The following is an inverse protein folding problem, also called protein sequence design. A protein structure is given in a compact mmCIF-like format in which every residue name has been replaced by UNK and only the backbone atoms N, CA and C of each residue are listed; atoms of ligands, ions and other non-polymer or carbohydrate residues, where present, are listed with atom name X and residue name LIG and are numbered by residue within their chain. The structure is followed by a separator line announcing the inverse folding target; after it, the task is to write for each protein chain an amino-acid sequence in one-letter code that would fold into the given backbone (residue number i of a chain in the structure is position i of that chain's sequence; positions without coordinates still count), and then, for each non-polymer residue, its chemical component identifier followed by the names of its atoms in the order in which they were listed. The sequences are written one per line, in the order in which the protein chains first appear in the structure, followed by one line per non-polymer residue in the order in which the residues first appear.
data_IF_167307787121
#
_entry.id   IF_167307787121
#
_cell.length_a   1.000
_cell.length_b   1.000
_cell.length_c   1.000
_cell.angle_alpha   90.00
_cell.angle_beta   90.00
_cell.angle_gamma   90.00
#
_symmetry.space_group_name_H-M   'P 1'
#
loop_
_entity.id
_entity.type
_entity.pdbx_description
1 polymer ?
#
# COMPACT_ATOMS: atom_id res chain seq x y z
N UNK A 1 -16.03 -40.55 -12.16
CA UNK A 1 -16.45 -38.94 -12.67
C UNK A 1 -15.66 -38.13 -11.75
N UNK A 2 -14.44 -37.87 -12.28
CA UNK A 2 -13.51 -36.45 -12.49
C UNK A 2 -14.17 -35.26 -11.28
N UNK A 3 -13.62 -34.77 -10.51
CA UNK A 3 -14.00 -33.65 -9.74
C UNK A 3 -12.62 -32.83 -10.68
N UNK A 4 -13.44 -32.01 -11.32
CA UNK A 4 -12.91 -30.51 -12.09
C UNK A 4 -12.30 -29.56 -10.88
N UNK A 5 -11.00 -29.98 -10.68
CA UNK A 5 -10.39 -28.79 -9.20
C UNK A 5 -10.57 -27.56 -10.70
N UNK A 6 -11.06 -26.73 -10.45
CA UNK A 6 -11.24 -25.62 -10.71
C UNK A 6 -10.38 -24.48 -10.32
N UNK A 7 -9.01 -24.81 -10.26
CA UNK A 7 -7.65 -23.70 -9.85
C UNK A 7 -8.17 -22.26 -10.81
N UNK A 8 -8.93 -21.49 -9.38
CA UNK A 8 -8.85 -20.34 -9.54
C UNK A 8 -7.78 -19.83 -10.85
N UNK A 9 -7.75 -19.60 -11.46
CA UNK A 9 -6.80 -18.76 -12.53
C UNK A 9 -6.16 -17.44 -12.27
N UNK A 10 -5.04 -17.13 -11.28
CA UNK A 10 -4.63 -16.28 -10.64
C UNK A 10 -4.41 -15.07 -11.86
N UNK A 11 -5.32 -14.02 -11.99
CA UNK A 11 -4.64 -13.18 -12.65
C UNK A 11 -3.44 -12.53 -13.27
N UNK A 12 -3.25 -12.79 -14.18
CA UNK A 12 -1.34 -12.03 -14.28
C UNK A 12 -1.17 -10.91 -13.18
N UNK A 13 -0.48 -11.03 -12.82
CA UNK A 13 0.08 -9.77 -11.97
C UNK A 13 0.62 -8.58 -13.36
N UNK A 14 0.33 -7.85 -13.78
CA UNK A 14 0.87 -6.82 -14.53
C UNK A 14 2.51 -6.72 -13.84
N UNK A 15 3.53 -6.80 -14.97
CA UNK A 15 4.98 -6.61 -14.77
C UNK A 15 4.99 -5.54 -13.44
N UNK A 16 4.34 -4.22 -13.65
CA UNK A 16 4.82 -2.96 -13.03
C UNK A 16 4.06 -3.61 -11.05
N UNK A 17 2.95 -4.04 -11.22
CA UNK A 17 2.47 -4.71 -9.95
C UNK A 17 3.45 -5.61 -9.39
N UNK A 18 4.11 -6.46 -10.14
CA UNK A 18 5.25 -7.77 -9.24
C UNK A 18 6.17 -7.06 -8.93
N UNK A 19 6.97 -5.74 -9.55
CA UNK A 19 8.48 -5.05 -9.17
C UNK A 19 7.93 -4.20 -8.19
N UNK A 20 6.70 -3.12 -8.14
CA UNK A 20 6.40 -2.84 -7.31
C UNK A 20 6.63 -3.61 -5.93
N UNK A 21 5.65 -4.55 -5.41
CA UNK A 21 5.91 -5.87 -4.40
C UNK A 21 7.41 -5.67 -4.37
N UNK A 22 8.12 -6.36 -5.54
CA UNK A 22 9.65 -6.35 -4.99
C UNK A 22 10.42 -5.39 -4.52
N UNK A 23 9.94 -4.66 -4.93
CA UNK A 23 11.00 -3.18 -4.55
C UNK A 23 10.19 -2.69 -2.91
N UNK A 24 9.12 -3.25 -2.21
CA UNK A 24 8.62 -2.97 -1.02
C UNK A 24 9.51 -4.14 -0.30
N UNK A 25 8.71 -5.33 -0.83
CA UNK A 25 9.76 -6.33 0.04
C UNK A 25 11.20 -6.13 0.83
N UNK A 26 11.98 -5.75 -0.11
CA UNK A 26 13.37 -5.36 -0.63
C UNK A 26 13.48 -4.24 0.99
N UNK A 27 13.05 -3.87 1.07
CA UNK A 27 12.70 -2.73 2.57
C UNK A 27 12.64 -3.27 3.74
N UNK A 28 12.04 -5.03 3.51
CA UNK A 28 11.68 -5.33 5.31
C UNK A 28 12.32 -6.56 5.25
N UNK A 29 12.02 -6.64 6.86
CA UNK A 29 12.99 -7.77 7.21
C UNK A 29 11.99 -9.04 7.14
N UNK A 30 12.49 -10.83 7.12
CA UNK A 30 11.87 -11.64 7.35
C UNK A 30 11.14 -11.36 8.71
N UNK A 31 9.25 -11.74 8.68
CA UNK A 31 8.76 -11.69 9.42
C UNK A 31 8.50 -10.49 10.01
N UNK A 32 8.42 -9.23 9.06
CA UNK A 32 8.23 -8.25 9.77
C UNK A 32 6.66 -7.57 9.43
N UNK A 33 6.10 -6.57 10.83
CA UNK A 33 4.86 -6.82 11.15
C UNK A 33 4.30 -5.42 10.39
N UNK A 34 3.46 -5.64 9.20
CA UNK A 34 3.12 -4.34 8.50
C UNK A 34 1.54 -4.37 8.65
N UNK A 35 0.91 -3.15 8.32
CA UNK A 35 -0.30 -2.70 8.25
C UNK A 35 -0.80 -2.85 6.49
N UNK A 36 -1.60 -3.66 6.29
CA UNK A 36 -2.36 -3.64 5.07
C UNK A 36 -4.00 -2.68 5.31
N UNK A 37 -3.67 -1.75 4.71
CA UNK A 37 -4.77 -0.58 5.20
C UNK A 37 -5.61 -0.62 3.83
N UNK A 38 -6.83 -0.56 3.62
CA UNK A 38 -7.76 -0.09 2.54
C UNK A 38 -7.67 -1.52 1.75
N UNK A 39 -7.71 -2.78 2.67
CA UNK A 39 -7.40 -4.31 2.01
C UNK A 39 -8.47 -4.33 1.18
N UNK A 40 -9.86 -3.86 1.05
CA UNK A 40 -10.58 -4.54 0.09
C UNK A 40 -10.90 -5.94 0.53
N UNK A 41 -11.06 -6.51 -0.66
CA UNK A 41 -11.47 -8.29 -0.63
C UNK A 41 -10.28 -8.94 0.38
N UNK A 42 -9.12 -8.52 0.23
CA UNK A 42 -8.29 -9.28 1.19
C UNK A 42 -7.02 -10.05 -0.17
N UNK A 43 -6.98 -9.43 -1.63
CA UNK A 43 -6.12 -10.38 -2.64
C UNK A 43 -4.70 -9.79 -1.89
N UNK A 44 -4.19 -8.52 -1.56
CA UNK A 44 -2.66 -7.96 -0.68
C UNK A 44 -2.68 -8.72 0.36
N UNK A 45 -3.26 -8.64 1.10
CA UNK A 45 -3.46 -9.42 2.39
C UNK A 45 -2.88 -10.63 2.53
N UNK A 46 -3.79 -11.67 1.32
CA UNK A 46 -3.72 -12.83 1.41
C UNK A 46 -1.71 -12.85 1.08
N UNK A 47 -2.04 -12.04 -0.11
CA UNK A 47 0.05 -12.18 -0.48
C UNK A 47 1.02 -11.87 0.76
N UNK A 48 0.48 -10.64 1.19
CA UNK A 48 1.45 -10.22 2.22
C UNK A 48 1.48 -11.36 2.92
N UNK A 49 1.28 -12.19 3.65
CA UNK A 49 0.63 -13.36 4.59
C UNK A 49 1.48 -14.88 3.94
N UNK A 50 1.62 -14.79 2.76
CA UNK A 50 2.21 -15.68 1.87
C UNK A 50 3.80 -15.55 1.90
N UNK A 51 3.76 -14.35 1.87
CA UNK A 51 5.45 -13.91 2.05
C UNK A 51 6.04 -14.29 3.53
N UNK A 52 5.14 -14.41 4.09
CA UNK A 52 5.97 -14.69 5.67
C UNK A 52 5.29 -13.33 6.80
N UNK A 53 5.06 -12.54 6.67
CA UNK A 53 4.86 -11.05 7.38
C UNK A 53 3.53 -11.43 7.99
N UNK A 54 3.86 -10.53 9.47
CA UNK A 54 2.85 -10.69 10.13
C UNK A 54 1.58 -9.61 10.10
N UNK A 55 0.69 -9.26 9.29
CA UNK A 55 -0.52 -8.62 9.07
C UNK A 55 -1.49 -7.66 9.92
N UNK A 56 -1.61 -6.91 10.01
CA UNK A 56 -2.70 -5.98 10.73
C UNK A 56 -3.08 -5.67 9.46
N UNK A 57 -4.92 -6.02 9.17
CA UNK A 57 -5.38 -5.31 8.36
C UNK A 57 -6.63 -4.72 8.71
N UNK A 58 -6.86 -3.46 7.66
CA UNK A 58 -7.99 -2.34 8.12
C UNK A 58 -8.42 -2.45 6.89
N UNK A 59 -10.12 -2.73 7.06
CA UNK A 59 -11.02 -2.09 6.13
C UNK A 59 -12.23 -1.02 6.21
N UNK A 60 -12.75 -0.46 5.62
CA UNK A 60 -13.84 0.26 6.63
C UNK A 60 -15.69 0.02 5.54
N UNK A 61 -15.51 -0.70 4.89
CA UNK A 61 -16.41 -1.20 4.09
C UNK A 61 -16.64 -2.77 4.69
N UNK A 62 -17.89 -3.09 5.54
CA UNK A 62 -17.96 -4.08 6.14
C UNK A 62 -17.93 -5.60 5.63
N UNK A 63 -18.61 -5.42 4.29
CA UNK A 63 -19.02 -6.51 3.37
C UNK A 63 -17.28 -6.78 2.79
N UNK A 64 -16.87 -6.42 2.52
CA UNK A 64 -15.41 -6.17 2.05
C UNK A 64 -14.65 -6.93 3.11
N UNK A 65 -14.76 -6.07 4.51
CA UNK A 65 -13.73 -6.60 5.71
C UNK A 65 -13.74 -7.97 5.97
N UNK A 66 -14.96 -8.61 5.89
CA UNK A 66 -15.95 -9.96 5.77
C UNK A 66 -15.14 -11.40 5.25
N UNK A 67 -15.22 -10.77 3.46
CA UNK A 67 -14.50 -11.05 2.24
C UNK A 67 -12.96 -11.75 2.59
N UNK A 68 -12.39 -10.32 3.14
CA UNK A 68 -10.71 -10.30 3.42
C UNK A 68 -10.35 -11.43 4.75
N UNK A 69 -11.31 -11.30 5.52
CA UNK A 69 -11.31 -11.97 7.01
C UNK A 69 -11.24 -13.72 6.15
N UNK A 70 -12.38 -13.87 5.52
CA UNK A 70 -12.67 -15.45 5.42
C UNK A 70 -11.50 -15.49 4.31
N UNK A 71 -11.25 -14.69 3.36
CA UNK A 71 -10.14 -15.17 2.36
C UNK A 71 -8.91 -15.53 2.71
N UNK A 72 -8.48 -14.91 3.78
CA UNK A 72 -6.88 -14.38 4.41
C UNK A 72 -6.45 -15.77 5.38
N UNK A 73 -7.96 -16.26 6.32
CA UNK A 73 -7.79 -16.70 7.66
C UNK A 73 -7.94 -16.01 8.85
N UNK A 74 -7.95 -14.27 8.84
CA UNK A 74 -7.25 -13.42 10.15
C UNK A 74 -8.46 -12.20 9.95
N UNK A 75 -8.27 -12.34 11.39
CA UNK A 75 -9.50 -10.87 11.75
C UNK A 75 -9.10 -9.70 11.09
N UNK A 76 -10.10 -9.13 9.96
CA UNK A 76 -9.43 -7.54 9.68
C UNK A 76 -10.42 -6.28 10.19
N UNK A 77 -9.85 -5.14 10.60
CA UNK A 77 -10.33 -4.49 11.93
C UNK A 77 -11.47 -3.63 10.74
N UNK A 78 -12.67 -3.35 10.85
CA UNK A 78 -13.70 -2.83 10.29
C UNK A 78 -13.55 -1.17 11.02
N UNK A 79 -12.80 -0.84 9.85
CA UNK A 79 -12.38 0.77 10.29
C UNK A 79 -11.71 1.81 9.57
N UNK A 80 -12.13 2.88 9.20
CA UNK A 80 -11.56 4.02 8.03
C UNK A 80 -10.17 4.17 8.67
N UNK A 81 -9.18 4.03 7.43
CA UNK A 81 -7.40 4.28 7.64
C UNK A 81 -7.28 5.74 8.54
N UNK A 82 -7.83 6.47 8.31
CA UNK A 82 -7.85 7.53 9.27
C UNK A 82 -7.34 7.41 10.68
N UNK A 83 -8.79 6.17 11.21
CA UNK A 83 -8.82 5.71 12.64
C UNK A 83 -8.11 4.85 13.06
N UNK A 84 -6.96 4.74 12.06
CA UNK A 84 -5.82 3.69 12.19
C UNK A 84 -5.17 3.78 13.78
N UNK A 85 -4.79 3.17 14.28
CA UNK A 85 -3.70 3.39 15.39
C UNK A 85 -3.36 2.06 15.99
N UNK A 86 -1.99 2.42 16.51
CA UNK A 86 -1.17 0.93 16.88
C UNK A 86 -0.48 1.59 18.45
N UNK A 87 -0.21 0.20 19.24
CA UNK A 87 0.61 0.88 20.21
C UNK A 87 2.29 0.86 20.02
N UNK A 88 2.23 -0.11 19.05
CA UNK A 88 3.67 -0.33 18.05
C UNK A 88 3.61 -0.25 16.80
N UNK A 89 4.95 0.68 16.43
CA UNK A 89 5.03 1.13 15.23
C UNK A 89 5.59 0.28 14.04
N UNK A 90 4.75 -0.01 13.23
CA UNK A 90 5.15 -1.21 11.71
C UNK A 90 6.33 -1.16 11.06
N UNK A 91 6.31 -2.04 10.07
CA UNK A 91 8.04 -1.94 9.79
C UNK A 91 7.82 -1.59 7.33
N UNK A 92 6.09 -1.48 8.22
CA UNK A 92 5.66 -1.26 6.53
C UNK A 92 4.20 -0.85 6.68
N UNK A 93 3.85 0.03 5.28
CA UNK A 93 2.41 0.00 5.07
C UNK A 93 2.35 -0.20 4.07
N UNK A 94 1.22 -0.92 3.35
CA UNK A 94 0.85 -1.71 2.01
C UNK A 94 -0.75 -0.45 2.00
N UNK A 95 -1.13 -0.10 1.18
CA UNK A 95 -2.52 0.57 0.92
C UNK A 95 -2.81 -0.13 -0.36
N UNK A 96 -3.77 -1.22 0.12
CA UNK A 96 -4.50 -1.80 -1.43
C UNK A 96 -5.42 -0.90 -2.68
N UNK A 97 -5.74 0.47 -2.15
CA UNK A 97 -6.43 1.28 -2.57
C UNK A 97 -5.52 2.54 -2.91
N UNK A 98 -6.03 3.59 -3.58
CA UNK A 98 -5.37 4.63 -4.21
C UNK A 98 -6.64 5.81 -2.90
N UNK A 99 -5.08 6.73 -2.50
CA UNK A 99 -5.71 7.45 -1.71
C UNK A 99 -6.09 8.69 -2.28
N UNK A 100 -7.54 8.77 -2.76
CA UNK A 100 -8.37 9.64 -3.33
C UNK A 100 -8.92 10.86 -2.77
N UNK A 101 -8.13 11.16 -2.11
CA UNK A 101 -8.65 12.40 -1.19
C UNK A 101 -7.54 13.73 -1.71
N UNK A 102 -8.59 14.66 -1.26
CA UNK A 102 -8.14 16.36 -1.26
C UNK A 102 -6.78 16.91 -0.64
N UNK A 103 -6.23 17.47 -0.98
CA UNK A 103 -5.07 18.28 -0.16
C UNK A 103 -5.18 18.57 1.21
N UNK A 104 -6.26 18.75 1.75
CA UNK A 104 -6.90 19.21 2.95
C UNK A 104 -6.65 18.13 3.84
N UNK A 105 -7.46 16.86 3.35
CA UNK A 105 -7.25 14.95 3.88
C UNK A 105 -6.25 14.71 3.93
N UNK A 106 -5.79 14.73 2.76
CA UNK A 106 -4.37 13.88 2.60
C UNK A 106 -3.70 14.30 3.48
N UNK A 107 -2.93 15.15 3.76
CA UNK A 107 -2.09 15.85 4.75
C UNK A 107 -2.02 15.21 6.23
N UNK A 108 -3.23 15.22 7.01
CA UNK A 108 -3.24 14.89 8.07
C UNK A 108 -3.26 13.41 8.19
N UNK A 109 -3.89 12.66 7.02
CA UNK A 109 -3.80 11.00 6.84
C UNK A 109 -2.23 10.48 6.41
N UNK A 110 -1.07 11.01 5.52
CA UNK A 110 0.09 11.16 5.72
C UNK A 110 1.18 10.96 6.71
N UNK A 111 0.55 12.56 7.88
CA UNK A 111 0.78 12.53 8.72
C UNK A 111 0.48 11.56 9.91
N UNK A 112 -0.42 10.62 10.11
CA UNK A 112 -0.97 9.86 10.77
C UNK A 112 -0.24 9.08 10.66
N UNK A 113 -0.29 8.12 9.46
CA UNK A 113 0.75 7.40 8.66
C UNK A 113 1.99 7.25 9.06
N UNK A 114 2.65 8.14 8.97
CA UNK A 114 3.79 8.42 9.41
C UNK A 114 4.21 8.23 11.01
N UNK A 115 3.14 8.55 11.70
CA UNK A 115 3.20 8.10 13.24
C UNK A 115 3.18 6.46 13.46
N UNK A 116 2.59 5.94 12.72
CA UNK A 116 2.46 4.61 12.93
C UNK A 116 3.95 3.58 11.94
N UNK A 117 4.47 4.02 11.62
CA UNK A 117 5.82 3.45 10.95
C UNK A 117 7.12 3.63 11.53
N UNK A 118 7.88 2.59 11.84
CA UNK A 118 9.22 2.93 12.49
C UNK A 118 9.81 3.87 11.26
N UNK A 119 11.26 4.60 11.93
CA UNK A 119 11.98 4.93 11.19
C UNK A 119 12.60 4.03 9.92
N UNK A 120 12.69 5.09 9.13
CA UNK A 120 12.94 4.61 7.53
C UNK A 120 12.31 3.42 6.73
N UNK A 121 11.23 2.96 7.39
CA UNK A 121 9.58 2.16 7.02
C UNK A 121 9.17 2.98 5.90
N UNK A 122 8.80 1.98 4.51
CA UNK A 122 8.14 1.70 3.85
C UNK A 122 6.71 2.41 3.70
N UNK A 123 5.95 2.99 3.24
CA UNK A 123 4.84 3.20 2.72
C UNK A 123 4.56 3.03 1.55
N UNK A 124 3.73 2.29 0.81
CA UNK A 124 3.78 1.98 -0.88
C UNK A 124 1.55 2.13 -0.52
N UNK A 125 1.26 2.73 -1.72
CA UNK A 125 0.23 2.93 -2.33
C UNK A 125 -0.05 3.05 -3.82
N UNK A 126 -1.14 2.53 -4.46
CA UNK A 126 -1.33 3.19 -5.87
C UNK A 126 -2.08 4.72 -5.45
N UNK A 127 -1.70 5.29 -6.99
CA UNK A 127 -2.01 6.47 -7.58
C UNK A 127 -2.50 6.57 -8.66
N UNK A 128 -3.68 6.58 -8.94
CA UNK A 128 -5.17 6.92 -10.13
C UNK A 128 -4.00 7.92 -11.09
N UNK A 129 -3.88 7.77 -12.59
CA UNK A 129 -3.49 8.76 -13.39
C UNK A 129 -4.60 9.64 -13.60
N UNK A 130 -5.92 9.71 -13.25
CA UNK A 130 -6.58 10.47 -12.85
C UNK A 130 -7.24 11.29 -11.71
N UNK A 131 -6.66 10.71 -10.41
CA UNK A 131 -6.56 10.88 -9.56
C UNK A 131 -6.68 12.40 -9.04
N UNK A 132 -7.33 12.94 -8.06
CA UNK A 132 -7.46 14.34 -7.78
C UNK A 132 -5.73 14.87 -7.31
N UNK A 133 -4.65 14.30 -7.42
CA UNK A 133 -3.32 14.58 -7.29
C UNK A 133 -2.37 13.75 -7.96
N UNK A 134 -1.88 14.46 -8.82
CA UNK A 134 -0.20 14.18 -9.61
C UNK A 134 0.93 13.65 -8.39
N UNK A 135 1.50 12.85 -9.14
CA UNK A 135 3.26 12.47 -8.70
C UNK A 135 3.67 13.78 -8.29
N UNK A 136 3.51 14.39 -8.81
CA UNK A 136 4.11 15.95 -8.95
C UNK A 136 3.80 16.60 -7.30
N UNK A 137 2.80 16.69 -7.91
CA UNK A 137 1.75 17.71 -6.28
C UNK A 137 2.07 16.39 -5.02
N UNK A 138 2.26 15.38 -5.01
CA UNK A 138 2.25 14.66 -4.09
C UNK A 138 3.87 14.79 -3.80
N UNK A 139 4.73 15.04 -4.54
CA UNK A 139 6.44 15.26 -4.11
C UNK A 139 6.41 16.57 -3.27
N UNK A 140 5.62 17.62 -3.90
CA UNK A 140 5.58 18.54 -3.43
C UNK A 140 5.03 19.01 -2.43
N UNK A 141 3.99 18.72 -1.65
CA UNK A 141 3.49 18.44 -0.52
C UNK A 141 3.71 17.87 0.38
N UNK A 142 4.69 16.72 0.32
CA UNK A 142 5.36 16.04 1.23
C UNK A 142 6.76 16.54 1.74
N UNK A 143 7.20 17.28 0.50
CA UNK A 143 8.19 18.29 0.55
C UNK A 143 8.00 19.33 1.81
N UNK A 144 6.79 20.07 1.46
CA UNK A 144 5.79 21.72 1.84
C UNK A 144 5.67 21.34 3.30
N UNK A 145 4.99 19.99 3.23
CA UNK A 145 4.14 20.18 5.01
C UNK A 145 4.91 19.48 6.09
N UNK A 146 6.53 19.31 5.60
CA UNK A 146 6.78 19.01 6.90
C UNK A 146 6.46 17.89 7.43
N UNK A 147 5.59 17.02 7.06
CA UNK A 147 5.64 15.22 7.05
C UNK A 147 6.77 15.00 6.84
N UNK A 148 6.82 13.77 7.96
CA UNK A 148 8.01 13.25 8.26
C UNK A 148 8.32 11.52 7.18
N UNK A 149 7.84 12.05 6.09
CA UNK A 149 8.30 11.04 4.82
C UNK A 149 8.77 11.48 3.90
N UNK A 150 9.57 10.68 3.18
CA UNK A 150 10.56 11.60 2.05
C UNK A 150 9.92 10.60 1.14
N UNK A 151 10.03 10.93 -0.31
CA UNK A 151 9.65 10.36 -1.63
C UNK A 151 10.81 9.14 -2.14
N UNK A 152 10.55 8.13 -1.99
CA UNK A 152 11.52 6.75 -2.33
C UNK A 152 12.16 6.78 -3.64
N UNK A 153 13.70 6.48 -4.21
CA UNK A 153 13.63 6.70 -5.35
C UNK A 153 13.05 5.26 -6.15
N UNK A 154 12.25 4.87 -7.02
CA UNK A 154 11.82 4.00 -7.44
C UNK A 154 12.37 4.12 -9.19
N UNK A 155 13.13 3.37 -9.34
CA UNK A 155 13.67 3.63 -10.43
C UNK A 155 12.30 2.96 -11.32
N UNK A 156 11.94 3.97 -12.28
CA UNK A 156 11.46 4.30 -12.90
C UNK A 156 11.15 3.16 -13.92
N UNK A 157 10.50 1.84 -13.64
CA UNK A 157 10.43 0.37 -14.54
C UNK A 157 9.89 1.58 -16.37
N UNK A 158 10.81 1.98 -16.97
CA UNK A 158 10.68 1.65 -18.32
C UNK A 158 9.79 0.80 -18.87
N UNK A 159 8.84 0.46 -19.07
CA UNK A 159 8.02 -0.69 -19.82
C UNK A 159 8.49 -0.01 -21.32
N UNK A 160 9.58 -0.25 -21.93
CA UNK A 160 10.11 -0.24 -23.34
C UNK A 160 9.18 -1.47 -23.77
N UNK A 161 7.85 -1.21 -23.93
CA UNK A 161 7.24 -1.77 -24.66
C UNK A 161 6.50 -0.17 -26.23
N UNK A 162 6.84 -0.43 -27.36
CA UNK A 162 5.79 0.35 -27.56
C UNK A 162 4.74 -0.07 -27.69
N UNK A 163 3.99 0.38 -27.11
CA UNK A 163 2.42 0.24 -27.29
C UNK A 163 2.25 0.88 -27.29
N UNK A 164 1.10 2.13 -27.65
CA UNK A 164 0.65 3.47 -27.50
C UNK A 164 -0.75 3.69 -26.50
N UNK A 165 -1.35 2.38 -26.30
CA UNK A 165 -2.36 2.25 -25.64
C UNK A 165 -2.80 1.81 -24.28
N UNK A 166 -1.45 2.29 -23.68
CA UNK A 166 -1.38 1.95 -22.08
C UNK A 166 -1.63 3.57 -21.30
N UNK A 167 -2.79 4.09 -21.60
CA UNK A 167 -2.57 5.32 -20.68
C UNK A 167 -3.24 5.07 -19.49
N UNK A 168 -3.42 4.30 -19.06
CA UNK A 168 -4.45 4.13 -17.99
C UNK A 168 -3.31 3.02 -17.15
N UNK A 169 -2.49 3.09 -17.05
CA UNK A 169 -1.77 1.87 -16.01
C UNK A 169 -1.63 2.70 -14.63
N UNK A 170 -2.29 2.17 -13.57
CA UNK A 170 -1.83 2.73 -12.07
C UNK A 170 -0.65 2.82 -11.86
N UNK A 171 0.10 4.12 -11.23
CA UNK A 171 1.07 4.26 -11.28
C UNK A 171 0.98 3.81 -9.13
N UNK A 172 2.39 3.14 -8.39
CA UNK A 172 2.85 3.34 -7.33
C UNK A 172 3.69 4.10 -7.26
N UNK A 173 3.42 4.66 -5.64
CA UNK A 173 4.05 5.66 -4.74
C UNK A 173 4.45 4.90 -3.67
N UNK A 174 5.95 4.88 -3.56
CA UNK A 174 6.82 4.36 -2.05
C UNK A 174 7.26 5.73 -1.30
N UNK A 175 6.97 6.35 -0.20
CA UNK A 175 7.31 7.06 0.51
C UNK A 175 8.00 5.91 2.14
N UNK A 176 9.24 6.80 2.27
CA UNK A 176 9.93 6.32 3.39
C UNK A 176 9.44 7.14 4.70
N UNK A 177 9.20 6.65 5.32
CA UNK A 177 10.03 7.31 7.15
C UNK A 177 11.00 7.90 7.25
N UNK A 178 10.76 9.57 7.37
CA UNK A 178 12.46 10.05 7.74
C UNK A 178 12.80 9.86 9.34
N UNK A 179 14.10 9.89 9.25
CA UNK A 179 14.62 10.09 10.80
C UNK A 179 13.62 11.26 11.23
N UNK A 180 13.33 11.55 12.78
CA UNK A 180 12.89 12.46 13.45
C UNK A 180 14.30 13.22 13.96
N UNK A 181 15.29 14.31 13.56
CA UNK A 181 15.65 14.65 13.97
C UNK A 181 15.66 15.65 14.43
N UNK A 182 14.97 15.34 15.86
CA UNK A 182 14.85 16.48 17.05
C UNK A 182 16.07 17.68 16.64
N UNK A 183 15.36 18.59 16.88
CA UNK A 183 16.51 20.11 16.98
C UNK A 183 15.63 20.62 18.25
#
# INVERSE_FOLDING_TARGET
MPHSDAIAASRPLNDQHAHVRTTFMARLKPGAHLLNGQCGMGEDLCWLRAEGYVVTACEAVLADAKVASQQSGQAVRVCPLAKMHSVLPYDGIWLSRPLDSDVSTLVPLLQQLATLLKAGAPLCFPLPPSGKISLAQLQQLVTTSGIALQLAPMEAVSASTSDSSNQHATQYVMLLRGDHQAT
#
